data_IF_042343410669
#
_entry.id   IF_042343410669
#
_cell.length_a   1.000
_cell.length_b   1.000
_cell.length_c   1.000
_cell.angle_alpha   90.00
_cell.angle_beta   90.00
_cell.angle_gamma   90.00
#
_symmetry.space_group_name_H-M   'P 1'
#
loop_
_entity.id
_entity.type
_entity.pdbx_description
1 polymer ?
#
# COMPACT_ATOMS: atom_id res chain seq x y z
N UNK A 1 -60.51 -63.61 5.36
CA UNK A 1 -61.62 -62.38 4.88
C UNK A 1 -61.04 -61.41 4.38
N UNK A 2 -61.33 -60.39 3.70
CA UNK A 2 -60.54 -59.29 3.02
C UNK A 2 -61.00 -57.84 3.79
N UNK A 3 -59.95 -56.87 3.82
CA UNK A 3 -60.59 -55.74 4.18
C UNK A 3 -59.43 -55.06 3.42
N UNK A 4 -59.99 -54.33 2.06
CA UNK A 4 -59.42 -53.50 1.24
C UNK A 4 -59.78 -52.06 1.94
N UNK A 5 -58.65 -51.12 1.65
CA UNK A 5 -58.97 -49.63 2.16
C UNK A 5 -58.51 -48.64 2.07
N UNK A 6 -58.43 -47.98 0.68
CA UNK A 6 -58.14 -46.59 -0.04
C UNK A 6 -57.19 -46.18 0.54
N UNK A 7 -55.41 -45.62 0.05
CA UNK A 7 -54.98 -44.77 0.12
C UNK A 7 -55.73 -43.46 -1.13
N UNK A 8 -55.61 -42.44 -0.26
CA UNK A 8 -56.18 -40.93 -1.34
C UNK A 8 -54.49 -40.47 -1.46
N UNK A 9 -54.47 -40.02 -3.00
CA UNK A 9 -53.54 -38.65 -3.38
C UNK A 9 -54.59 -37.62 -3.78
N UNK A 10 -54.12 -36.67 -3.42
CA UNK A 10 -53.61 -35.34 -4.07
C UNK A 10 -52.84 -34.34 -3.17
N UNK A 11 -51.73 -34.53 -2.52
CA UNK A 11 -50.59 -33.42 -2.29
C UNK A 11 -49.81 -32.44 -3.11
N UNK A 12 -49.06 -33.18 -4.47
CA UNK A 12 -48.16 -32.49 -4.70
C UNK A 12 -48.70 -31.62 -5.88
N UNK A 13 -49.58 -31.46 -6.19
CA UNK A 13 -50.32 -30.52 -7.19
C UNK A 13 -50.12 -28.95 -6.56
N UNK A 14 -51.14 -28.93 -5.11
CA UNK A 14 -50.78 -27.76 -4.57
C UNK A 14 -49.66 -27.16 -3.95
N UNK A 15 -48.70 -28.39 -3.78
CA UNK A 15 -46.50 -27.50 -3.33
C UNK A 15 -46.28 -27.35 -4.09
N UNK A 16 -46.65 -27.46 -5.98
CA UNK A 16 -45.64 -26.66 -6.71
C UNK A 16 -46.95 -25.51 -7.16
N UNK A 17 -47.94 -25.43 -7.37
CA UNK A 17 -48.73 -24.07 -7.17
C UNK A 17 -47.78 -23.39 -6.33
N UNK A 18 -47.81 -23.82 -5.02
CA UNK A 18 -47.68 -22.86 -3.97
C UNK A 18 -45.77 -22.01 -3.91
N UNK A 19 -44.77 -23.15 -4.71
CA UNK A 19 -43.51 -22.84 -5.10
C UNK A 19 -43.67 -21.90 -6.16
N UNK A 20 -44.49 -21.88 -6.89
CA UNK A 20 -44.67 -20.92 -8.12
C UNK A 20 -45.44 -19.20 -7.88
N UNK A 21 -46.77 -19.49 -7.05
CA UNK A 21 -46.57 -18.20 -6.23
C UNK A 21 -45.77 -17.67 -5.28
N UNK A 22 -45.03 -18.33 -4.67
CA UNK A 22 -43.47 -18.20 -3.86
C UNK A 22 -42.81 -17.20 -4.81
N UNK A 23 -42.26 -17.74 -5.53
CA UNK A 23 -40.93 -17.16 -7.07
C UNK A 23 -41.60 -16.17 -7.57
N UNK A 24 -43.07 -16.25 -7.92
CA UNK A 24 -43.39 -14.81 -8.27
C UNK A 24 -43.56 -13.67 -7.68
N UNK A 25 -44.11 -14.03 -5.92
CA UNK A 25 -44.06 -13.02 -5.98
C UNK A 25 -42.45 -12.02 -4.66
N UNK A 26 -41.32 -13.31 -4.91
CA UNK A 26 -40.17 -12.50 -4.84
C UNK A 26 -39.66 -11.97 -5.86
N UNK A 27 -39.73 -12.29 -7.07
CA UNK A 27 -39.48 -11.82 -8.23
C UNK A 27 -40.20 -10.34 -8.36
N UNK A 28 -41.28 -10.24 -8.29
CA UNK A 28 -42.15 -8.82 -8.28
C UNK A 28 -41.32 -7.72 -7.07
N UNK A 29 -40.88 -8.50 -5.99
CA UNK A 29 -40.47 -7.30 -4.91
C UNK A 29 -39.04 -6.84 -5.44
N UNK A 30 -38.28 -7.98 -5.97
CA UNK A 30 -37.06 -7.72 -6.74
C UNK A 30 -37.13 -6.41 -7.82
N UNK A 31 -38.27 -6.88 -8.83
CA UNK A 31 -38.29 -5.52 -9.50
C UNK A 31 -38.82 -4.51 -8.76
N UNK A 32 -39.65 -4.04 -8.01
CA UNK A 32 -40.49 -3.23 -7.20
C UNK A 32 -38.85 -2.61 -6.47
N UNK A 33 -38.08 -3.17 -5.84
CA UNK A 33 -36.80 -2.83 -5.18
C UNK A 33 -35.68 -1.97 -6.48
N UNK A 34 -35.50 -2.44 -7.51
CA UNK A 34 -35.06 -2.07 -8.87
C UNK A 34 -35.47 -0.78 -9.12
N UNK A 35 -36.65 -0.74 -9.42
CA UNK A 35 -37.75 0.59 -9.90
C UNK A 35 -37.25 1.59 -8.95
N UNK A 36 -37.57 1.44 -7.58
CA UNK A 36 -37.45 2.12 -6.29
C UNK A 36 -36.25 2.69 -6.37
N UNK A 37 -35.00 2.38 -7.04
CA UNK A 37 -33.64 2.90 -6.65
C UNK A 37 -33.07 3.86 -7.45
N UNK A 38 -34.30 4.38 -8.58
CA UNK A 38 -34.36 5.57 -9.18
C UNK A 38 -34.50 6.71 -9.64
N UNK A 39 -34.99 7.30 -8.60
CA UNK A 39 -35.85 8.61 -8.88
C UNK A 39 -35.47 9.54 -7.59
N UNK A 40 -34.07 10.36 -7.50
CA UNK A 40 -34.22 11.43 -6.45
C UNK A 40 -32.84 11.95 -7.63
N UNK A 41 -33.38 12.81 -8.22
CA UNK A 41 -32.31 14.17 -8.89
C UNK A 41 -32.71 14.80 -7.31
N UNK A 42 -31.25 15.15 -7.87
CA UNK A 42 -30.99 16.71 -6.41
C UNK A 42 -31.29 17.47 -6.95
N UNK A 43 -32.56 18.27 -5.94
CA UNK A 43 -32.53 19.73 -6.69
C UNK A 43 -31.31 20.95 -6.36
N UNK A 44 -31.02 21.20 -7.70
CA UNK A 44 -30.08 22.48 -8.00
C UNK A 44 -30.74 23.58 -6.84
N UNK A 45 -29.15 24.11 -5.91
CA UNK A 45 -29.63 25.62 -5.29
C UNK A 45 -28.44 26.38 -5.63
N UNK A 46 -28.84 28.15 -5.57
CA UNK A 46 -28.11 28.85 -6.95
C UNK A 46 -26.48 29.47 -6.70
N UNK A 47 -25.49 29.43 -7.25
CA UNK A 47 -25.11 30.53 -7.59
C UNK A 47 -23.49 30.66 -6.62
N UNK A 48 -22.56 30.35 -6.90
CA UNK A 48 -21.39 30.70 -6.77
C UNK A 48 -20.08 30.67 -7.53
N UNK A 49 -19.72 31.59 -8.06
CA UNK A 49 -18.68 31.66 -9.25
C UNK A 49 -17.68 30.33 -9.52
N UNK A 50 -18.06 30.31 -10.78
CA UNK A 50 -17.02 29.32 -11.66
C UNK A 50 -16.18 29.74 -11.69
N UNK A 51 -14.71 28.56 -11.36
CA UNK A 51 -13.27 29.25 -11.93
C UNK A 51 -13.25 27.94 -12.79
N UNK A 52 -12.94 27.97 -14.23
CA UNK A 52 -12.79 27.34 -15.11
C UNK A 52 -11.36 26.96 -15.44
N UNK A 53 -10.74 25.82 -14.77
CA UNK A 53 -9.81 25.03 -15.33
C UNK A 53 -9.82 25.19 -16.87
N UNK A 54 -8.61 25.28 -17.79
CA UNK A 54 -8.51 24.92 -18.90
C UNK A 54 -8.47 23.69 -19.39
N UNK A 55 -9.17 23.14 -20.44
CA UNK A 55 -9.00 21.65 -21.03
C UNK A 55 -7.56 21.27 -21.44
N UNK A 56 -7.11 20.34 -21.22
CA UNK A 56 -6.14 19.56 -22.24
C UNK A 56 -6.62 19.57 -23.68
N UNK A 57 -5.99 20.55 -24.10
CA UNK A 57 -5.24 20.48 -25.98
C UNK A 57 -4.59 21.72 -25.96
N UNK A 58 -3.52 22.24 -25.50
CA UNK A 58 -2.84 22.93 -26.53
C UNK A 58 -1.36 22.60 -25.66
N UNK A 59 -0.56 21.69 -26.21
CA UNK A 59 0.88 22.39 -25.18
C UNK A 59 2.02 21.39 -26.23
N UNK A 60 2.05 21.98 -27.49
CA UNK A 60 3.00 21.66 -28.26
C UNK A 60 4.24 21.89 -27.62
N UNK A 61 5.28 20.85 -27.88
CA UNK A 61 6.85 20.89 -27.70
C UNK A 61 7.35 22.16 -27.61
N UNK A 62 7.86 22.47 -26.34
CA UNK A 62 8.33 24.46 -26.73
C UNK A 62 10.03 23.58 -26.08
N UNK A 63 11.09 24.47 -26.88
CA UNK A 63 12.17 24.24 -26.61
C UNK A 63 12.62 24.22 -25.12
N UNK A 64 13.95 23.92 -25.27
CA UNK A 64 14.94 23.20 -24.21
C UNK A 64 15.64 24.76 -23.36
N UNK A 65 15.25 26.05 -23.80
CA UNK A 65 15.34 27.27 -22.97
C UNK A 65 14.59 27.48 -21.60
N UNK A 66 13.19 26.62 -21.12
CA UNK A 66 13.00 27.35 -20.18
C UNK A 66 13.52 26.09 -18.94
N UNK A 67 14.29 25.34 -19.08
CA UNK A 67 14.98 24.59 -17.50
C UNK A 67 15.46 25.22 -16.24
N UNK A 68 16.18 26.47 -17.12
CA UNK A 68 16.98 27.51 -16.14
C UNK A 68 15.71 28.35 -15.20
N UNK A 69 14.89 28.35 -15.63
CA UNK A 69 13.43 29.29 -15.13
C UNK A 69 13.27 28.70 -13.61
N UNK A 70 13.12 27.35 -13.67
CA UNK A 70 12.88 26.80 -12.13
C UNK A 70 13.91 26.84 -10.90
N UNK A 71 15.54 27.75 -11.26
CA UNK A 71 16.13 27.67 -10.72
C UNK A 71 16.36 29.28 -10.62
N UNK A 72 15.23 30.67 -10.55
CA UNK A 72 15.18 31.62 -10.21
C UNK A 72 13.86 31.49 -9.59
N UNK A 73 14.42 31.70 -8.01
CA UNK A 73 13.28 32.09 -6.85
C UNK A 73 12.69 33.76 -7.47
N UNK A 74 11.06 33.49 -7.52
CA UNK A 74 10.76 34.60 -8.15
C UNK A 74 10.72 35.64 -6.42
N UNK A 75 10.56 35.44 -5.62
CA UNK A 75 11.16 35.88 -4.55
C UNK A 75 11.75 35.66 -3.03
N UNK A 76 12.35 36.00 -2.89
CA UNK A 76 12.97 35.04 -1.23
C UNK A 76 11.95 34.34 -0.76
N UNK A 77 11.83 33.59 0.50
CA UNK A 77 10.51 33.90 1.61
C UNK A 77 10.63 34.69 2.53
N UNK A 78 9.99 35.58 2.23
CA UNK A 78 9.35 36.48 2.97
C UNK A 78 9.66 35.93 4.31
N UNK A 79 10.97 35.72 5.39
CA UNK A 79 10.62 35.67 6.01
C UNK A 79 10.04 36.70 7.32
N UNK A 80 8.85 36.69 7.44
CA UNK A 80 8.88 37.78 8.94
C UNK A 80 10.03 37.54 9.42
N UNK A 81 10.47 39.14 9.70
CA UNK A 81 11.63 39.76 10.04
C UNK A 81 12.08 38.75 11.71
N UNK A 82 13.31 38.31 11.78
CA UNK A 82 13.61 37.68 13.03
C UNK A 82 12.55 37.50 14.38
N UNK A 83 12.21 36.42 14.16
CA UNK A 83 10.96 36.38 15.89
C UNK A 83 10.87 37.40 16.74
N UNK A 84 10.49 38.31 16.89
CA UNK A 84 10.06 39.32 18.01
C UNK A 84 10.53 38.55 19.21
N UNK A 85 11.81 39.18 19.61
CA UNK A 85 12.02 38.71 21.44
C UNK A 85 11.23 38.12 22.11
N UNK A 86 11.61 36.65 22.45
CA UNK A 86 10.19 35.87 22.82
C UNK A 86 9.56 36.93 23.86
N UNK A 87 8.32 37.10 23.55
CA UNK A 87 7.37 37.67 24.84
C UNK A 87 7.22 36.98 25.79
N UNK A 88 8.22 36.92 27.04
CA UNK A 88 7.91 35.94 27.62
C UNK A 88 6.17 35.47 28.12
N UNK A 89 6.31 34.29 27.57
CA UNK A 89 4.57 33.32 28.19
C UNK A 89 4.92 33.49 29.49
N UNK A 90 4.35 34.77 29.71
CA UNK A 90 4.28 34.68 31.31
C UNK A 90 3.43 33.36 31.97
N UNK A 91 3.68 32.24 32.32
CA UNK A 91 3.51 31.27 32.72
C UNK A 91 4.24 29.93 32.53
N UNK A 92 4.88 29.96 31.81
CA UNK A 92 6.03 28.99 32.37
C UNK A 92 7.44 29.09 33.07
N UNK A 93 7.18 28.45 34.37
CA UNK A 93 8.44 28.50 35.15
C UNK A 93 9.40 27.92 35.04
N UNK A 94 10.22 27.53 33.88
CA UNK A 94 11.26 26.86 33.30
C UNK A 94 11.87 27.40 32.16
N UNK A 95 12.98 28.10 32.40
CA UNK A 95 13.55 28.26 31.37
C UNK A 95 14.00 26.81 30.26
N UNK A 96 13.16 26.83 29.15
CA UNK A 96 13.36 25.92 28.05
C UNK A 96 14.97 26.39 27.42
N UNK A 97 15.87 25.60 28.26
CA UNK A 97 17.49 25.79 27.17
C UNK A 97 17.05 25.21 25.88
N UNK A 98 16.93 25.85 24.91
CA UNK A 98 16.27 25.98 23.67
C UNK A 98 17.50 25.29 22.51
N UNK A 99 18.68 24.80 23.23
CA UNK A 99 19.89 24.25 22.32
C UNK A 99 19.51 22.63 23.45
N UNK A 100 19.14 22.33 24.13
CA UNK A 100 18.60 20.84 24.70
C UNK A 100 18.04 20.16 23.46
N UNK A 101 16.65 21.08 22.65
CA UNK A 101 15.59 20.87 22.14
C UNK A 101 16.27 20.08 20.87
N UNK A 102 17.46 20.55 20.47
CA UNK A 102 18.62 20.25 19.40
C UNK A 102 19.22 19.20 19.34
N UNK A 103 19.92 18.26 20.94
CA UNK A 103 20.50 17.60 21.26
C UNK A 103 19.83 16.42 21.02
N UNK A 104 20.87 15.50 20.00
CA UNK A 104 20.51 13.47 19.71
C UNK A 104 19.87 13.19 21.26
N UNK A 105 18.20 12.68 21.33
CA UNK A 105 18.26 12.15 22.30
C UNK A 105 19.42 10.38 22.44
N UNK A 106 18.83 10.09 24.07
CA UNK A 106 19.86 9.33 23.84
C UNK A 106 19.60 8.00 23.14
N UNK A 107 20.09 6.96 22.72
CA UNK A 107 19.78 5.88 22.22
C UNK A 107 19.45 4.66 23.06
N UNK A 108 18.07 5.02 23.04
CA UNK A 108 17.18 3.75 24.20
C UNK A 108 17.55 2.25 23.79
N UNK A 109 18.72 1.77 23.76
CA UNK A 109 19.93 0.44 23.70
C UNK A 109 18.88 0.18 22.21
N UNK A 110 18.13 0.94 20.90
CA UNK A 110 17.99 0.58 19.56
C UNK A 110 19.22 -0.21 18.77
N UNK A 111 19.20 -1.22 18.31
CA UNK A 111 20.31 -2.03 17.54
C UNK A 111 19.76 -1.88 16.02
N UNK A 112 20.33 -2.01 15.25
CA UNK A 112 19.72 -1.84 13.74
C UNK A 112 19.52 -3.58 13.74
N UNK A 113 18.25 -3.72 12.74
CA UNK A 113 17.94 -4.88 13.22
C UNK A 113 17.77 -5.40 10.92
N UNK A 114 19.20 -4.66 10.44
CA UNK A 114 19.64 -5.33 9.32
C UNK A 114 20.02 -6.22 9.00
N UNK A 115 21.27 -6.34 9.93
CA UNK A 115 22.53 -7.46 10.05
C UNK A 115 22.09 -9.23 9.95
N UNK A 116 22.46 -9.79 9.33
CA UNK A 116 22.09 -11.36 9.35
C UNK A 116 22.29 -11.72 10.43
N UNK A 117 21.75 -12.60 10.91
CA UNK A 117 22.93 -13.81 12.43
C UNK A 117 23.91 -14.30 11.28
N UNK A 118 25.27 -14.56 12.43
CA UNK A 118 25.90 -15.26 11.92
C UNK A 118 25.99 -16.77 11.40
N UNK A 119 24.96 -17.19 11.40
CA UNK A 119 24.40 -18.20 10.87
C UNK A 119 23.88 -18.80 9.52
N UNK A 120 23.09 -17.56 9.00
CA UNK A 120 22.38 -16.92 7.55
C UNK A 120 23.23 -17.40 6.79
N UNK A 121 22.26 -18.28 5.91
CA UNK A 121 23.18 -18.86 4.48
C UNK A 121 22.79 -18.53 3.62
N UNK A 122 23.02 -18.45 2.06
CA UNK A 122 22.91 -17.75 0.91
C UNK A 122 21.43 -18.22 0.54
N UNK A 123 20.72 -18.09 -0.37
CA UNK A 123 18.98 -18.88 -0.51
C UNK A 123 19.81 -20.09 -1.45
N UNK A 124 19.09 -21.36 -1.01
CA UNK A 124 18.76 -22.50 -1.94
C UNK A 124 18.61 -22.06 -3.41
N UNK A 125 18.41 -23.18 -3.79
CA UNK A 125 17.88 -23.20 -5.11
C UNK A 125 16.35 -22.65 -5.26
N UNK A 126 16.00 -22.06 -6.42
CA UNK A 126 14.28 -21.67 -6.41
C UNK A 126 13.87 -22.71 -6.71
N UNK A 127 12.38 -22.85 -6.25
CA UNK A 127 11.67 -23.84 -7.06
C UNK A 127 10.45 -23.10 -7.91
N UNK A 128 10.53 -21.69 -7.71
CA UNK A 128 9.82 -21.07 -8.79
C UNK A 128 9.55 -19.59 -8.72
N UNK A 129 8.81 -18.84 -9.50
CA UNK A 129 8.31 -17.86 -9.25
C UNK A 129 7.54 -16.84 -8.84
N UNK A 130 8.00 -15.68 -8.03
CA UNK A 130 7.11 -15.49 -7.26
C UNK A 130 6.40 -14.09 -7.69
N UNK A 131 5.09 -13.80 -8.79
CA UNK A 131 4.82 -11.96 -8.96
C UNK A 131 3.95 -11.50 -7.79
N UNK A 132 4.52 -10.47 -8.12
CA UNK A 132 3.66 -9.50 -6.38
C UNK A 132 2.83 -8.49 -6.83
N UNK A 133 1.55 -8.26 -6.75
CA UNK A 133 0.62 -6.99 -7.09
C UNK A 133 0.91 -6.03 -5.69
N UNK A 134 1.67 -4.75 -5.60
CA UNK A 134 1.48 -4.43 -4.12
C UNK A 134 0.60 -3.54 -4.29
N UNK A 135 -0.44 -3.56 -3.09
CA UNK A 135 -1.57 -2.61 -3.39
C UNK A 135 -1.64 -2.18 -2.44
N UNK A 136 -2.36 -0.65 -2.17
CA UNK A 136 -2.78 -0.01 -0.96
C UNK A 136 -1.65 1.08 -1.10
N UNK A 137 -1.77 2.46 0.10
CA UNK A 137 -1.12 3.51 0.11
C UNK A 137 0.51 3.41 -0.15
N UNK A 138 1.27 3.86 -0.36
CA UNK A 138 2.51 4.22 -1.36
C UNK A 138 3.35 3.07 0.41
N UNK A 139 3.05 3.86 2.00
CA UNK A 139 3.96 2.69 2.98
C UNK A 139 3.12 1.46 2.95
N UNK A 140 1.66 1.29 2.86
CA UNK A 140 1.48 -0.09 2.94
C UNK A 140 2.06 -1.09 1.19
N UNK A 141 2.52 -0.34 0.88
CA UNK A 141 2.88 -1.27 -1.09
C UNK A 141 4.24 -1.59 -0.47
N UNK A 142 5.12 -0.26 0.37
CA UNK A 142 6.25 -0.73 0.99
C UNK A 142 6.66 -1.89 2.21
N UNK A 143 6.15 -1.61 2.93
CA UNK A 143 5.34 -2.70 3.91
C UNK A 143 5.37 -4.30 3.25
N UNK A 144 3.97 -4.06 2.15
CA UNK A 144 3.61 -5.94 1.35
C UNK A 144 5.07 -6.06 0.58
N UNK A 145 5.73 -5.26 0.09
CA UNK A 145 7.34 -5.65 -0.70
C UNK A 145 7.86 -6.54 0.32
N UNK A 146 7.84 -5.84 1.36
CA UNK A 146 9.39 -6.52 2.58
C UNK A 146 8.94 -7.82 3.05
N UNK A 147 7.00 -7.90 2.91
CA UNK A 147 6.51 -9.07 3.74
C UNK A 147 7.09 -10.44 2.55
N UNK A 148 6.85 -9.62 1.16
CA UNK A 148 7.21 -10.70 -0.41
C UNK A 148 8.66 -10.78 -0.20
N UNK A 149 9.40 -10.12 -0.08
CA UNK A 149 11.16 -10.43 0.16
C UNK A 149 10.70 -11.74 1.22
N UNK A 150 10.41 -11.32 2.09
CA UNK A 150 10.54 -12.71 3.22
C UNK A 150 9.50 -13.71 3.06
N UNK A 151 8.84 -13.64 2.41
CA UNK A 151 7.99 -14.60 1.86
C UNK A 151 8.62 -15.68 0.55
N UNK A 152 9.38 -14.74 -0.33
CA UNK A 152 10.16 -15.47 -1.46
C UNK A 152 11.15 -16.18 -0.67
N UNK A 153 11.97 -15.82 0.71
CA UNK A 153 12.52 -16.74 1.06
C UNK A 153 12.08 -18.03 1.64
N UNK A 154 11.23 -17.81 2.64
CA UNK A 154 10.45 -19.13 3.37
C UNK A 154 9.83 -20.24 2.21
N UNK A 155 9.35 -19.56 1.24
CA UNK A 155 8.75 -20.21 0.12
C UNK A 155 10.03 -21.12 -1.05
N UNK A 156 10.79 -20.35 -0.76
CA UNK A 156 12.60 -20.79 -2.05
C UNK A 156 11.75 -20.35 -3.09
N UNK A 157 11.27 -19.17 -3.58
CA UNK A 157 11.03 -18.86 -5.15
C UNK A 157 11.35 -17.23 -5.27
N UNK A 158 12.08 -16.85 -6.55
CA UNK A 158 12.94 -16.17 -7.56
C UNK A 158 11.78 -15.09 -7.24
N UNK A 159 11.95 -14.06 -6.45
CA UNK A 159 10.87 -12.84 -6.65
C UNK A 159 11.00 -12.28 -8.12
N UNK A 160 10.37 -11.99 -8.40
CA UNK A 160 10.03 -11.19 -9.73
C UNK A 160 10.16 -9.35 -9.15
N UNK A 161 10.13 -8.80 -10.00
CA UNK A 161 10.15 -7.10 -9.35
C UNK A 161 8.74 -6.98 -9.30
N UNK A 162 8.60 -6.46 -7.93
CA UNK A 162 6.23 -6.26 -7.51
C UNK A 162 6.37 -5.24 -8.25
N UNK A 163 4.89 -5.40 -8.85
CA UNK A 163 3.91 -4.62 -9.72
C UNK A 163 3.10 -3.28 -8.03
N UNK A 164 3.87 -2.38 -8.57
CA UNK A 164 2.95 -1.10 -7.87
C UNK A 164 1.75 -0.75 -7.97
N UNK A 165 0.31 -1.19 -7.42
CA UNK A 165 -0.60 -0.20 -7.90
C UNK A 165 -1.28 1.06 -7.98
N UNK A 166 -1.87 1.32 -9.25
CA UNK A 166 -1.79 2.06 -10.09
C UNK A 166 -3.14 2.56 -10.17
N UNK A 167 -4.24 2.19 -9.41
CA UNK A 167 -5.69 2.14 -9.82
C UNK A 167 -6.60 2.32 -8.17
N UNK A 168 -6.38 1.80 -6.86
CA UNK A 168 -6.67 1.64 -6.27
C UNK A 168 -6.69 3.20 -5.10
N UNK A 169 -6.09 3.80 -4.96
CA UNK A 169 -5.71 4.43 -4.11
C UNK A 169 -5.05 6.02 -5.34
N UNK A 170 -4.10 5.79 -5.89
CA UNK A 170 -3.44 6.58 -6.63
C UNK A 170 -3.49 6.16 -8.19
N UNK A 171 -3.82 7.71 -8.75
CA UNK A 171 -4.13 7.47 -10.44
C UNK A 171 -2.87 8.01 -10.85
N UNK A 172 -2.06 7.05 -10.50
CA UNK A 172 -0.01 7.16 -10.43
C UNK A 172 0.28 6.02 -11.19
N UNK A 173 1.05 6.20 -12.83
CA UNK A 173 1.09 5.74 -13.95
C UNK A 173 2.99 4.37 -13.54
N UNK A 174 3.51 5.12 -12.37
CA UNK A 174 4.66 4.88 -12.14
C UNK A 174 5.02 3.72 -12.12
N UNK A 175 6.12 2.61 -12.09
CA UNK A 175 6.39 1.56 -12.14
C UNK A 175 7.28 1.31 -10.56
N UNK A 176 7.60 0.04 -10.63
CA UNK A 176 8.60 0.03 -9.55
C UNK A 176 9.84 0.91 -9.74
N UNK A 177 10.40 0.76 -10.96
CA UNK A 177 11.93 2.05 -11.52
C UNK A 177 11.98 3.67 -10.90
N UNK A 178 10.59 3.78 -11.32
CA UNK A 178 10.30 5.35 -11.33
C UNK A 178 10.14 6.03 -9.74
N UNK A 179 9.28 5.17 -9.13
CA UNK A 179 9.55 5.09 -6.99
C UNK A 179 10.94 4.51 -6.16
N UNK A 180 11.33 3.54 -6.46
CA UNK A 180 12.43 2.59 -6.30
C UNK A 180 13.39 2.66 -6.80
N UNK A 181 14.71 2.57 -6.43
CA UNK A 181 16.13 2.35 -6.86
C UNK A 181 15.66 0.74 -7.28
N UNK A 182 15.27 0.03 -8.63
CA UNK A 182 15.54 -1.43 -9.10
C UNK A 182 16.95 -1.72 -8.86
N UNK A 183 17.84 -1.55 -9.41
CA UNK A 183 19.24 -1.69 -9.10
C UNK A 183 19.79 -2.14 -8.18
N UNK A 184 19.51 -1.24 -7.19
CA UNK A 184 20.03 -1.23 -5.93
C UNK A 184 19.10 -2.21 -4.98
N UNK A 185 18.01 -2.10 -5.38
CA UNK A 185 16.92 -3.13 -4.76
C UNK A 185 17.53 -4.70 -4.93
N UNK A 186 17.76 -5.04 -5.95
CA UNK A 186 18.06 -6.46 -6.51
C UNK A 186 19.21 -6.70 -5.92
N UNK A 187 20.30 -5.54 -5.89
CA UNK A 187 21.94 -6.23 -5.26
C UNK A 187 21.92 -6.22 -3.85
N UNK A 188 21.25 -5.10 -3.25
CA UNK A 188 21.19 -5.79 -1.44
C UNK A 188 20.57 -6.78 -1.21
N UNK A 189 19.81 -7.57 -1.89
CA UNK A 189 19.23 -8.60 -1.57
C UNK A 189 19.47 -9.85 -2.35
N UNK A 190 20.91 -9.61 -3.19
CA UNK A 190 21.63 -11.18 -3.62
C UNK A 190 21.35 -12.17 -3.11
N UNK A 191 22.10 -12.10 -1.77
CA UNK A 191 22.72 -12.82 -0.94
C UNK A 191 21.33 -13.04 0.03
N UNK A 192 20.04 -12.89 0.06
CA UNK A 192 18.75 -13.12 0.51
C UNK A 192 17.76 -13.89 -0.04
N UNK A 193 17.70 -13.24 -1.38
CA UNK A 193 16.82 -13.40 -2.10
C UNK A 193 16.46 -13.30 -3.85
N UNK A 194 16.65 -14.65 -4.86
CA UNK A 194 16.92 -14.19 -6.01
C UNK A 194 15.97 -13.32 -6.60
N UNK A 195 16.34 -12.10 -6.78
CA UNK A 195 15.22 -11.32 -8.11
C UNK A 195 15.64 -11.02 -9.39
N UNK A 196 14.23 -10.90 -9.81
CA UNK A 196 14.65 -10.67 -11.19
C UNK A 196 13.46 -9.47 -11.85
N UNK A 197 13.92 -8.67 -13.04
CA UNK A 197 13.07 -7.71 -13.49
C UNK A 197 11.83 -8.27 -13.58
N UNK A 198 11.43 -9.04 -14.91
CA UNK A 198 10.72 -9.51 -15.54
C UNK A 198 10.90 -10.70 -15.60
N UNK A 199 9.53 -11.63 -15.36
CA UNK A 199 9.49 -12.99 -15.72
C UNK A 199 9.96 -13.66 -17.07
N UNK A 200 10.56 -14.70 -17.23
CA UNK A 200 11.07 -15.29 -18.45
C UNK A 200 9.97 -15.43 -19.42
N UNK A 201 10.18 -15.06 -20.39
CA UNK A 201 9.22 -14.97 -21.75
C UNK A 201 8.66 -16.29 -22.10
N UNK A 202 9.43 -17.28 -21.89
CA UNK A 202 8.84 -18.96 -21.73
C UNK A 202 7.82 -18.99 -21.19
N UNK A 203 7.97 -18.09 -19.80
CA UNK A 203 6.73 -18.53 -18.44
C UNK A 203 6.10 -17.74 -18.86
N UNK A 204 5.64 -16.68 -19.50
CA UNK A 204 4.97 -15.63 -19.97
C UNK A 204 3.21 -15.91 -19.82
N UNK A 205 3.15 -17.59 -20.76
CA UNK A 205 1.87 -17.92 -20.76
C UNK A 205 1.41 -19.06 -20.11
N UNK A 206 1.96 -19.46 -19.58
CA UNK A 206 2.58 -20.11 -18.33
C UNK A 206 1.07 -20.33 -17.72
N UNK A 207 0.46 -21.53 -17.14
CA UNK A 207 -0.58 -21.32 -16.28
C UNK A 207 0.31 -20.82 -14.80
N UNK A 208 -1.09 -19.97 -14.06
CA UNK A 208 -0.30 -19.34 -12.88
C UNK A 208 -1.25 -19.58 -11.73
N UNK A 209 -0.66 -19.80 -10.61
CA UNK A 209 -1.81 -19.93 -9.16
C UNK A 209 -1.72 -18.36 -9.05
N UNK A 210 -3.09 -17.89 -8.89
CA UNK A 210 -3.38 -16.79 -8.66
C UNK A 210 -3.81 -17.00 -7.15
N UNK A 211 -3.51 -16.22 -6.00
CA UNK A 211 -3.88 -16.41 -4.48
C UNK A 211 -3.97 -14.88 -3.82
N UNK A 212 -5.05 -14.74 -3.21
CA UNK A 212 -4.98 -14.02 -2.18
C UNK A 212 -4.37 -14.71 -0.89
N UNK A 213 -3.31 -14.36 -0.60
CA UNK A 213 -2.80 -14.86 1.01
C UNK A 213 -3.36 -14.34 1.72
N UNK A 214 -3.81 -15.26 2.65
CA UNK A 214 -4.29 -15.17 4.12
C UNK A 214 -3.76 -13.91 5.22
N UNK A 215 -4.54 -13.16 5.55
CA UNK A 215 -3.58 -11.82 6.00
C UNK A 215 -3.30 -12.14 7.76
N UNK A 216 -2.22 -11.56 7.89
CA UNK A 216 -1.34 -11.80 8.91
C UNK A 216 -1.02 -12.99 9.24
N UNK A 217 -0.53 -14.28 8.28
CA UNK A 217 -0.54 -15.42 8.29
C UNK A 217 1.38 -15.89 9.21
N UNK A 218 1.27 -16.86 9.81
CA UNK A 218 2.42 -17.42 9.66
C UNK A 218 3.43 -17.83 8.99
N UNK A 219 4.07 -18.15 9.03
CA UNK A 219 5.34 -19.08 8.68
C UNK A 219 4.28 -20.37 8.26
N UNK A 220 4.04 -21.35 8.86
CA UNK A 220 3.33 -22.56 8.55
C UNK A 220 2.28 -22.46 7.47
N UNK A 221 1.43 -21.03 7.26
CA UNK A 221 0.67 -20.90 5.97
C UNK A 221 1.75 -21.48 4.65
N UNK A 222 2.92 -20.65 4.61
CA UNK A 222 3.56 -20.39 3.76
C UNK A 222 4.24 -21.51 3.40
N UNK A 223 4.54 -22.64 3.90
CA UNK A 223 5.06 -23.65 4.30
C UNK A 223 4.21 -24.97 3.67
N UNK A 224 3.29 -24.64 4.56
CA UNK A 224 2.04 -25.97 3.88
C UNK A 224 1.20 -25.59 2.80
N UNK A 225 0.68 -24.44 2.70
CA UNK A 225 -0.07 -23.88 2.02
C UNK A 225 0.37 -23.93 0.05
N UNK A 226 0.93 -22.66 0.54
CA UNK A 226 1.85 -21.72 -0.50
C UNK A 226 3.31 -22.59 -1.33
N UNK A 227 3.69 -23.33 -0.58
CA UNK A 227 5.42 -23.84 -0.85
C UNK A 227 4.81 -25.18 -1.63
N UNK A 228 3.61 -25.67 -1.77
CA UNK A 228 2.96 -26.98 -2.18
C UNK A 228 2.83 -26.60 -3.74
N UNK A 229 1.89 -25.45 -3.82
CA UNK A 229 1.68 -25.41 -4.89
C UNK A 229 2.91 -25.46 -5.94
N UNK A 230 3.90 -25.37 -5.89
CA UNK A 230 5.24 -25.62 -6.71
C UNK A 230 5.23 -27.03 -7.75
N UNK A 231 4.50 -28.09 -7.01
CA UNK A 231 4.44 -29.32 -7.02
C UNK A 231 3.39 -29.11 -8.92
N UNK A 232 2.67 -28.20 -9.15
CA UNK A 232 1.28 -28.31 -9.79
C UNK A 232 1.94 -26.42 -11.18
N UNK A 233 2.70 -25.49 -10.25
CA UNK A 233 2.83 -24.58 -10.91
C UNK A 233 4.24 -23.86 -10.69
N UNK A 234 4.83 -23.02 -12.26
CA UNK A 234 5.94 -22.52 -11.63
C UNK A 234 5.65 -21.24 -11.40
N UNK A 235 4.98 -20.58 -11.72
CA UNK A 235 4.81 -19.21 -11.53
C UNK A 235 3.38 -19.02 -10.15
N UNK A 236 3.45 -18.42 -9.02
CA UNK A 236 2.84 -17.99 -8.36
C UNK A 236 2.47 -16.37 -8.10
N UNK A 237 1.59 -16.38 -8.58
CA UNK A 237 0.69 -14.15 -8.02
C UNK A 237 0.31 -14.28 -7.09
N UNK A 238 0.96 -13.09 -5.93
CA UNK A 238 -0.02 -13.14 -5.03
C UNK A 238 -0.45 -11.88 -5.25
N UNK A 239 -1.77 -11.82 -5.36
CA UNK A 239 -2.92 -10.97 -6.07
C UNK A 239 -3.12 -9.56 -5.23
N UNK A 240 -2.91 -9.28 -4.36
CA UNK A 240 -1.67 -8.63 -2.91
C UNK A 240 -1.04 -9.03 -2.32
N UNK A 241 -0.71 -7.67 -1.56
CA UNK A 241 0.31 -8.15 -0.71
C UNK A 241 0.63 -7.45 0.86
N UNK A 242 -0.48 -6.49 1.29
CA UNK A 242 -0.75 -5.67 1.90
C UNK A 242 -1.45 -6.78 3.97
N UNK A 243 -0.34 -6.76 4.52
CA UNK A 243 -0.94 -7.61 5.64
C UNK A 243 -0.56 -8.84 5.44
N UNK A 244 0.14 -9.50 4.96
CA UNK A 244 0.01 -10.92 4.59
C UNK A 244 1.02 -11.78 5.39
N UNK A 245 2.10 -11.48 6.28
CA UNK A 245 3.27 -11.73 6.50
C UNK A 245 2.94 -11.30 7.77
N UNK A 246 2.66 -12.92 9.28
CA UNK A 246 2.42 -11.98 10.79
C UNK A 246 3.46 -11.44 11.22
N UNK A 247 3.70 -10.73 12.35
CA UNK A 247 4.67 -9.60 13.05
C UNK A 247 5.35 -10.37 14.05
N UNK A 248 4.65 -11.70 14.45
CA UNK A 248 4.99 -12.67 15.69
C UNK A 248 5.54 -13.95 15.52
N UNK A 249 6.12 -14.59 15.94
CA UNK A 249 6.45 -15.57 15.89
C UNK A 249 7.29 -16.46 14.71
N UNK A 250 7.98 -15.27 13.95
CA UNK A 250 9.20 -15.36 12.57
C UNK A 250 10.11 -15.44 13.15
N UNK A 251 11.29 -16.57 13.03
CA UNK A 251 12.71 -16.73 12.84
C UNK A 251 13.58 -15.22 13.05
N UNK A 252 14.43 -14.93 14.12
CA UNK A 252 15.12 -13.77 14.06
C UNK A 252 15.59 -13.23 12.75
N UNK A 253 16.36 -14.41 11.73
CA UNK A 253 16.58 -13.81 10.30
C UNK A 253 15.41 -13.35 9.39
N UNK A 254 14.12 -13.84 9.62
CA UNK A 254 13.48 -13.93 8.55
C UNK A 254 12.77 -12.56 9.31
N UNK A 255 12.53 -11.55 10.47
CA UNK A 255 12.23 -10.63 10.50
C UNK A 255 13.47 -9.86 10.70
N UNK A 256 14.43 -9.83 10.47
CA UNK A 256 16.08 -9.22 9.88
C UNK A 256 15.99 -8.55 8.18
N UNK A 257 15.42 -9.99 7.47
CA UNK A 257 15.56 -9.85 6.34
C UNK A 257 14.06 -8.72 5.99
N UNK A 258 13.09 -8.87 6.61
CA UNK A 258 12.22 -7.54 6.27
C UNK A 258 12.44 -6.20 6.44
N UNK A 259 13.23 -6.39 8.07
CA UNK A 259 14.22 -5.10 8.10
C UNK A 259 14.90 -4.74 6.96
N UNK A 260 15.81 -5.16 6.37
CA UNK A 260 16.88 -5.41 5.45
C UNK A 260 16.14 -4.91 4.17
N UNK A 261 15.02 -5.30 3.59
CA UNK A 261 14.37 -5.04 2.65
C UNK A 261 13.51 -3.63 2.73
N UNK A 262 13.20 -3.47 4.11
CA UNK A 262 12.60 -2.21 4.39
C UNK A 262 13.20 -0.83 4.54
N UNK A 263 14.18 -1.30 5.07
CA UNK A 263 15.61 0.23 5.73
C UNK A 263 16.39 0.04 4.75
N UNK A 264 17.22 -1.02 4.10
CA UNK A 264 17.91 -0.56 3.56
C UNK A 264 17.88 -1.21 1.63
N UNK A 265 17.31 -1.80 1.22
CA UNK A 265 17.10 -2.52 -0.12
C UNK A 265 15.90 -1.28 -0.53
N UNK A 266 15.12 -0.91 -0.55
CA UNK A 266 13.65 -0.09 -0.90
C UNK A 266 14.24 1.60 -0.75
N UNK A 267 15.39 1.46 -1.47
CA UNK A 267 15.43 3.19 -1.52
C UNK A 267 14.75 3.66 -2.54
N UNK A 268 14.55 4.97 -2.33
CA UNK A 268 13.65 5.83 -3.56
C UNK A 268 14.86 5.97 -4.49
N UNK A 269 14.12 6.03 -6.13
CA UNK A 269 14.80 6.53 -6.87
C UNK A 269 15.85 7.15 -7.27
N UNK A 270 16.99 7.54 -7.82
CA UNK A 270 17.99 8.51 -7.66
C UNK A 270 17.69 9.55 -7.32
N UNK A 271 16.63 10.22 -8.57
CA UNK A 271 16.28 11.36 -8.93
C UNK A 271 15.15 12.18 -7.55
N UNK A 272 14.20 11.67 -7.01
CA UNK A 272 13.79 11.25 -6.12
C UNK A 272 14.84 11.69 -4.39
N UNK A 273 15.51 11.12 -4.35
CA UNK A 273 16.44 10.68 -3.32
C UNK A 273 17.12 12.03 -3.64
N UNK A 274 18.12 12.63 -4.63
CA UNK A 274 18.37 13.98 -4.84
C UNK A 274 17.68 14.77 -4.59
N UNK A 275 16.49 14.97 -4.78
CA UNK A 275 15.19 15.85 -4.74
C UNK A 275 15.59 16.28 -3.62
N UNK A 276 15.08 15.17 -2.47
CA UNK A 276 14.82 15.36 -1.43
C UNK A 276 16.00 15.71 -0.11
N UNK A 277 17.04 15.61 -0.85
CA UNK A 277 18.47 15.61 -0.32
C UNK A 277 18.53 17.41 -0.35
N UNK A 278 18.57 17.98 -1.61
CA UNK A 278 18.83 18.94 -2.65
C UNK A 278 17.65 19.86 -1.39
N UNK A 279 16.61 19.75 -0.60
CA UNK A 279 15.31 19.92 -0.32
C UNK A 279 15.99 20.10 1.05
N UNK A 280 16.10 19.36 2.13
CA UNK A 280 16.85 19.00 3.52
C UNK A 280 17.97 20.03 3.18
N UNK A 281 19.19 19.80 2.26
CA UNK A 281 20.26 20.71 2.42
C UNK A 281 19.75 22.08 2.17
N UNK A 282 18.93 22.68 1.39
CA UNK A 282 18.20 24.14 1.63
C UNK A 282 17.60 24.23 2.78
N UNK A 283 16.82 23.54 3.54
CA UNK A 283 16.75 24.06 4.86
C UNK A 283 17.36 23.86 5.56
N UNK A 284 18.37 23.21 5.94
CA UNK A 284 19.63 23.14 6.78
C UNK A 284 20.29 24.56 6.56
N UNK A 285 20.53 25.14 5.40
CA UNK A 285 21.12 26.43 5.10
C UNK A 285 20.64 27.61 5.58
N UNK A 286 19.05 27.99 6.27
CA UNK A 286 18.46 28.76 6.60
C UNK A 286 18.48 28.63 8.18
N UNK A 287 19.17 27.37 8.84
CA UNK A 287 19.43 26.81 10.39
C UNK A 287 18.67 25.59 10.16
N UNK A 288 18.42 25.56 11.67
CA UNK A 288 17.93 24.10 12.51
C UNK A 288 16.36 24.12 11.80
N UNK A 289 15.81 22.86 11.51
CA UNK A 289 13.92 23.02 11.14
C UNK A 289 13.98 21.64 11.80
N UNK A 290 12.53 21.50 12.00
CA UNK A 290 11.36 20.53 12.48
C UNK A 290 10.59 20.22 11.43
N UNK A 291 10.75 18.89 11.00
CA UNK A 291 9.77 18.64 10.24
C UNK A 291 8.54 17.98 10.67
N UNK A 292 7.59 17.78 10.04
CA UNK A 292 6.17 17.49 10.51
C UNK A 292 5.56 16.65 9.70
N UNK A 293 5.04 15.68 9.94
CA UNK A 293 4.10 14.69 8.80
C UNK A 293 3.00 14.59 9.44
N UNK A 294 2.07 15.47 8.88
CA UNK A 294 0.27 15.74 9.63
C UNK A 294 -0.37 14.57 8.20
N UNK A 295 -1.09 14.30 9.33
CA UNK A 295 -2.12 12.94 8.59
C UNK A 295 -3.53 13.64 9.10
N UNK A 296 -3.90 14.04 7.78
CA UNK A 296 -5.05 15.35 8.27
C UNK A 296 -6.63 14.37 6.96
N UNK A 297 -6.24 12.98 6.74
CA UNK A 297 -7.28 12.60 5.12
C UNK A 297 -8.78 11.94 6.27
N UNK A 298 -9.86 12.33 5.52
CA UNK A 298 -11.11 12.60 6.32
C UNK A 298 -11.03 11.10 6.33
N UNK A 299 -10.13 9.99 6.06
CA UNK A 299 -10.53 8.62 6.73
C UNK A 299 -9.87 8.30 8.38
N UNK A 300 -8.54 9.71 8.44
CA UNK A 300 -8.21 9.31 9.64
C UNK A 300 -8.88 9.90 10.70
N UNK A 301 -9.56 11.31 10.37
CA UNK A 301 -10.19 11.93 11.03
C UNK A 301 -11.51 11.48 11.21
N UNK A 302 -11.98 10.17 10.68
CA UNK A 302 -12.98 9.59 10.95
C UNK A 302 -12.55 8.26 12.12
N UNK A 303 -11.46 7.83 11.93
CA UNK A 303 -11.29 7.45 13.08
C UNK A 303 -10.79 7.91 14.25
N UNK A 304 -10.44 8.91 14.48
CA UNK A 304 -9.86 9.59 15.41
C UNK A 304 -10.96 10.05 16.41
N UNK A 305 -12.48 9.77 15.73
CA UNK A 305 -13.76 10.00 16.70
C UNK A 305 -13.77 11.57 17.11
N UNK A 306 -13.12 12.67 16.45
CA UNK A 306 -13.46 13.43 16.52
C UNK A 306 -14.33 14.20 16.03
N UNK A 307 -15.53 14.54 17.17
CA UNK A 307 -16.78 15.06 17.41
C UNK A 307 -16.87 16.56 16.33
N UNK A 308 -17.36 16.71 15.61
CA UNK A 308 -17.45 18.36 14.86
C UNK A 308 -18.55 18.96 16.09
N UNK A 309 -18.35 18.93 17.03
CA UNK A 309 -19.10 20.08 18.09
C UNK A 309 -18.73 21.47 18.01
N UNK A 310 -19.32 21.80 17.11
CA UNK A 310 -19.20 23.47 17.19
C UNK A 310 -19.55 23.92 18.04
N UNK A 311 -19.34 24.80 19.01
CA UNK A 311 -20.11 25.65 20.12
C UNK A 311 -21.34 26.78 18.71
#
# INVERSE_FOLDING_TARGET
MAVVGLVAKPRWRTVLILRRVLMCAIATIALMALLSVHVREVSKLPGGASYKLPAQHEIGYQKPSGERSWMLEFAPPHMLEAPLTAQKLRGAKRSLNLETLWKALPNRDYAPCTEPSSSYTTPPESRGYLLVHANGGLNQMRAGICDMVAVARIINATLVIPELDKRSFWQDSSNFSDVFDEYHFINSLVNDVKIIKKLPKELATATRAVKHFKSWSGMDYYEEEIARLWEEYQVIRAAKSDSRLANNNLPPDIQKLRCRACYEALRFAPEIERMGKLLVDRMRSYGRYIALHLRFEKDMLAFSGCTHDYP
#
